data_IF_343281840389
#
_entry.id   IF_343281840389
#
_cell.length_a   1.000
_cell.length_b   1.000
_cell.length_c   1.000
_cell.angle_alpha   90.00
_cell.angle_beta   90.00
_cell.angle_gamma   90.00
#
_symmetry.space_group_name_H-M   'P 1'
#
loop_
_entity.id
_entity.type
_entity.pdbx_description
1 polymer ?
#
# COMPACT_ATOMS: atom_id res chain seq x y z
N UNK A 1 -5.47 27.66 5.94
CA UNK A 1 -6.20 26.41 6.59
C UNK A 1 -5.57 25.08 5.79
N UNK A 2 -5.46 23.86 6.53
CA UNK A 2 -4.80 22.89 5.58
C UNK A 2 -5.40 22.11 4.16
N UNK A 3 -5.31 22.29 2.94
CA UNK A 3 -6.23 21.51 1.88
C UNK A 3 -6.39 19.99 2.55
N UNK A 4 -7.81 19.48 2.73
CA UNK A 4 -8.35 18.74 3.31
C UNK A 4 -7.74 17.15 1.86
N UNK A 5 -8.16 18.03 0.89
CA UNK A 5 -7.26 16.75 -0.34
C UNK A 5 -6.40 16.85 -0.36
N UNK A 6 -5.39 17.38 -0.11
CA UNK A 6 -4.12 17.48 -0.55
C UNK A 6 -3.74 16.58 0.77
N UNK A 7 -4.27 16.36 1.94
CA UNK A 7 -3.75 15.38 3.08
C UNK A 7 -4.43 14.45 2.75
N UNK A 8 -5.34 14.12 2.65
CA UNK A 8 -6.33 12.96 2.32
C UNK A 8 -4.96 12.36 0.92
N UNK A 9 -4.36 12.69 -0.35
CA UNK A 9 -3.82 12.22 -1.25
C UNK A 9 -2.42 11.59 -0.94
N UNK A 10 -1.94 12.54 -0.03
CA UNK A 10 -0.87 12.42 0.69
C UNK A 10 -1.01 10.86 1.68
N UNK A 11 -1.75 10.44 2.60
CA UNK A 11 -2.22 9.44 3.12
C UNK A 11 -2.07 8.48 2.21
N UNK A 12 -3.22 8.16 1.36
CA UNK A 12 -3.27 7.50 0.57
C UNK A 12 -2.09 7.17 0.11
N UNK A 13 -1.36 7.58 -0.66
CA UNK A 13 -0.16 7.56 -1.33
C UNK A 13 0.91 6.91 -0.53
N UNK A 14 0.94 7.00 1.00
CA UNK A 14 1.71 6.82 1.91
C UNK A 14 1.12 5.31 2.18
N UNK A 15 0.25 5.40 2.78
CA UNK A 15 -0.79 3.55 2.62
C UNK A 15 -0.21 2.56 1.28
N UNK A 16 -0.48 3.20 0.34
CA UNK A 16 -0.37 2.67 -1.12
C UNK A 16 1.36 2.25 -0.88
N UNK A 17 2.13 2.87 -0.81
CA UNK A 17 3.65 2.56 -0.87
C UNK A 17 3.90 1.46 0.10
N UNK A 18 3.47 1.93 1.50
CA UNK A 18 3.41 0.59 2.29
C UNK A 18 2.89 -0.63 2.75
N UNK A 19 1.64 -0.77 1.62
CA UNK A 19 1.10 -2.05 1.41
C UNK A 19 1.66 -2.62 0.38
N UNK A 20 2.20 -1.85 -0.71
CA UNK A 20 3.26 -2.20 -1.97
C UNK A 20 4.45 -3.01 -1.14
N UNK A 21 5.20 -2.84 -0.20
CA UNK A 21 5.94 -3.04 0.40
C UNK A 21 5.89 -3.83 1.54
N UNK A 22 4.61 -4.62 1.72
CA UNK A 22 4.61 -5.06 3.09
C UNK A 22 4.95 -6.60 2.52
N UNK A 23 4.32 -7.31 1.20
CA UNK A 23 4.39 -8.32 0.73
C UNK A 23 6.30 -8.73 1.21
N UNK A 24 7.03 -8.17 1.39
CA UNK A 24 9.13 -8.10 1.45
C UNK A 24 9.13 -8.19 2.52
N UNK A 25 8.44 -7.17 3.39
CA UNK A 25 9.03 -7.29 5.01
C UNK A 25 8.46 -8.98 5.22
N UNK A 26 6.87 -8.99 5.01
CA UNK A 26 6.20 -10.19 5.17
C UNK A 26 7.11 -11.49 5.07
N UNK A 27 7.66 -11.53 3.61
CA UNK A 27 8.30 -12.45 3.68
C UNK A 27 9.74 -12.71 4.19
N UNK A 28 9.82 -11.32 4.54
CA UNK A 28 11.46 -11.58 5.53
C UNK A 28 11.22 -12.06 7.12
N UNK A 29 9.76 -11.38 7.24
CA UNK A 29 9.23 -12.34 8.25
C UNK A 29 9.30 -13.43 8.48
N UNK A 30 8.81 -13.92 7.58
CA UNK A 30 8.38 -15.93 7.50
C UNK A 30 9.68 -16.45 7.06
N UNK A 31 10.87 -16.11 6.31
CA UNK A 31 11.49 -16.59 6.16
C UNK A 31 13.19 -16.32 6.57
N UNK A 32 13.22 -15.04 7.59
CA UNK A 32 14.47 -14.71 7.74
C UNK A 32 14.95 -15.49 9.44
N UNK A 33 14.06 -16.53 9.97
CA UNK A 33 14.16 -17.24 11.06
C UNK A 33 14.07 -18.76 11.07
N UNK A 34 14.71 -19.71 11.21
CA UNK A 34 14.15 -20.58 11.38
C UNK A 34 13.35 -21.52 11.77
N UNK A 35 13.44 -21.05 13.72
CA UNK A 35 12.84 -21.47 14.41
C UNK A 35 11.49 -20.91 14.58
N UNK A 36 11.04 -19.90 14.22
CA UNK A 36 9.88 -18.74 13.74
C UNK A 36 9.21 -19.48 12.73
N UNK A 37 10.01 -19.81 11.82
CA UNK A 37 8.95 -20.73 10.55
C UNK A 37 8.80 -21.95 10.83
N UNK A 38 9.61 -22.73 11.43
CA UNK A 38 9.15 -23.72 12.13
C UNK A 38 7.61 -23.57 13.12
N UNK A 39 7.32 -22.36 14.06
CA UNK A 39 6.40 -22.17 14.94
C UNK A 39 5.11 -21.47 13.37
N UNK A 40 5.59 -20.83 13.01
CA UNK A 40 4.51 -20.50 12.15
C UNK A 40 3.71 -21.59 11.39
N UNK A 41 4.53 -22.52 11.10
CA UNK A 41 4.17 -24.12 10.33
C UNK A 41 3.26 -24.53 11.24
N UNK A 42 3.40 -25.16 12.45
CA UNK A 42 3.41 -25.50 13.58
C UNK A 42 2.19 -25.09 14.78
N UNK A 43 1.60 -23.82 13.92
CA UNK A 43 1.22 -22.78 15.25
C UNK A 43 -0.36 -23.16 14.82
N UNK A 44 -1.12 -22.06 15.68
CA UNK A 44 -3.16 -21.81 15.53
C UNK A 44 -2.89 -21.80 14.34
N UNK A 45 -4.24 -21.48 13.71
CA UNK A 45 -5.00 -20.64 12.46
C UNK A 45 -4.87 -19.22 13.28
N UNK A 46 -4.60 -18.46 12.57
CA UNK A 46 -4.58 -18.65 11.23
C UNK A 46 -2.92 -18.77 10.56
N UNK A 47 -2.16 -18.60 11.36
CA UNK A 47 -0.90 -18.49 11.42
C UNK A 47 -0.19 -19.89 10.63
N UNK A 48 -0.48 -21.13 10.84
CA UNK A 48 -0.77 -22.01 9.79
C UNK A 48 -0.55 -22.17 9.03
N UNK A 49 -1.49 -21.38 8.14
CA UNK A 49 -2.01 -21.11 6.72
C UNK A 49 -0.76 -19.89 6.05
N UNK A 50 0.06 -19.07 6.58
CA UNK A 50 0.90 -18.79 6.24
C UNK A 50 2.48 -19.28 5.23
N UNK A 51 2.30 -20.73 6.31
CA UNK A 51 3.39 -21.64 5.44
C UNK A 51 2.61 -22.29 4.54
N UNK A 52 1.49 -22.08 3.80
CA UNK A 52 0.77 -22.59 2.83
C UNK A 52 1.19 -21.45 1.93
N UNK A 53 1.93 -22.13 0.69
CA UNK A 53 2.41 -21.68 -0.16
C UNK A 53 1.52 -20.90 -1.37
N UNK A 54 0.00 -21.74 -1.53
CA UNK A 54 -1.20 -20.98 -2.09
C UNK A 54 -1.90 -19.58 -1.32
N UNK A 55 -1.54 -20.00 -0.18
CA UNK A 55 -2.46 -18.58 0.71
C UNK A 55 -1.29 -17.40 1.00
N UNK A 56 -0.23 -17.51 1.16
CA UNK A 56 0.84 -16.72 1.20
C UNK A 56 0.56 -16.05 -0.38
N UNK A 57 1.03 -16.37 -1.56
CA UNK A 57 0.62 -15.85 -2.32
C UNK A 57 -0.32 -15.01 -2.67
N UNK A 58 -1.86 -15.57 -2.10
CA UNK A 58 -2.97 -14.59 -2.56
C UNK A 58 -2.83 -13.14 -1.65
N UNK A 59 -2.56 -13.19 -0.39
CA UNK A 59 -1.91 -12.66 0.41
C UNK A 59 -0.54 -11.12 -0.25
N UNK A 60 -0.09 -11.89 -0.59
CA UNK A 60 0.83 -11.00 -0.96
C UNK A 60 0.51 -10.11 -2.27
N UNK A 61 -0.19 -10.74 -3.19
CA UNK A 61 -0.79 -9.93 -4.62
C UNK A 61 -1.87 -9.33 -3.86
N UNK A 62 -2.75 -10.08 -2.93
CA UNK A 62 -4.01 -8.78 -2.61
C UNK A 62 -3.77 -7.36 -1.74
N UNK A 63 -2.32 -7.59 -0.88
CA UNK A 63 -1.39 -6.42 -0.44
C UNK A 63 -0.82 -5.83 -1.06
N UNK A 64 -0.04 -6.01 -2.19
CA UNK A 64 0.24 -5.86 -3.52
C UNK A 64 -0.48 -4.91 -4.48
N UNK A 65 -1.89 -5.05 -4.71
CA UNK A 65 -3.12 -5.25 -5.48
C UNK A 65 -3.78 -3.80 -4.62
N UNK A 66 -4.08 -4.30 -3.27
CA UNK A 66 -4.39 -3.15 -2.68
C UNK A 66 -3.62 -1.84 -2.60
N UNK A 67 -2.22 -2.13 -2.30
CA UNK A 67 -1.47 -0.94 -2.42
C UNK A 67 -1.42 0.30 -3.63
N UNK A 68 -1.60 -0.72 -5.18
CA UNK A 68 -1.43 -0.31 -5.92
C UNK A 68 -2.82 0.86 -5.94
N UNK A 69 -3.57 0.44 -5.67
CA UNK A 69 -5.32 0.81 -5.51
C UNK A 69 -5.24 2.04 -4.93
N UNK A 70 -4.22 2.34 -3.60
CA UNK A 70 -4.16 3.40 -2.68
C UNK A 70 -3.49 4.00 -3.83
N UNK A 71 -2.64 3.88 -4.05
CA UNK A 71 -1.64 4.63 -4.36
C UNK A 71 -1.77 5.40 -5.72
N UNK A 72 -2.59 5.01 -6.54
CA UNK A 72 -3.27 5.01 -7.62
C UNK A 72 -4.80 6.24 -7.13
N UNK A 73 -5.57 6.09 -6.46
CA UNK A 73 -6.42 7.02 -5.83
C UNK A 73 -5.54 8.40 -5.27
N UNK A 74 -4.27 7.98 -4.53
CA UNK A 74 -3.40 9.10 -3.90
C UNK A 74 -3.15 9.68 -5.09
N UNK A 75 -2.88 9.55 -6.17
CA UNK A 75 -1.64 9.99 -7.38
C UNK A 75 -3.31 11.23 -8.62
N UNK A 76 -4.63 10.33 -8.16
CA UNK A 76 -5.25 10.86 -9.09
C UNK A 76 -5.87 12.16 -8.24
N UNK A 77 -6.13 11.97 -7.31
CA UNK A 77 -6.82 13.33 -6.18
C UNK A 77 -5.44 14.20 -6.41
N UNK A 78 -4.33 13.94 -5.86
CA UNK A 78 -3.26 15.13 -6.31
C UNK A 78 -3.11 15.84 -7.54
N UNK A 79 -3.23 14.61 -8.18
CA UNK A 79 -2.97 15.34 -10.10
C UNK A 79 -4.50 16.77 -10.29
N UNK A 80 -5.49 16.09 -10.05
CA UNK A 80 -6.66 16.93 -10.05
C UNK A 80 -6.23 18.60 -9.58
N UNK A 81 -5.60 18.42 -8.07
CA UNK A 81 -5.39 19.71 -7.29
C UNK A 81 -4.57 20.50 -7.92
N UNK A 82 -3.40 19.75 -8.97
CA UNK A 82 -2.32 21.20 -9.91
C UNK A 82 -2.63 20.93 -11.04
N UNK A 83 -3.71 20.25 -11.68
CA UNK A 83 -4.77 20.98 -13.12
C UNK A 83 -5.26 22.19 -12.60
N UNK A 84 -5.77 22.27 -11.61
CA UNK A 84 -6.92 23.26 -11.14
C UNK A 84 -6.39 24.67 -10.78
N UNK A 85 -5.39 24.35 -10.22
CA UNK A 85 -4.13 25.71 -9.79
C UNK A 85 -3.75 26.38 -10.89
N UNK A 86 -3.28 25.84 -12.01
CA UNK A 86 -2.44 25.80 -13.39
C UNK A 86 -3.27 25.81 -14.30
N UNK A 87 -4.88 26.23 -14.02
CA UNK A 87 -6.07 26.75 -14.80
C UNK A 87 -6.15 27.99 -14.45
N UNK A 88 -6.47 28.23 -13.17
CA UNK A 88 -6.79 29.75 -11.98
C UNK A 88 -5.52 31.02 -13.13
N UNK A 89 -4.15 30.04 -12.85
CA UNK A 89 -2.95 31.25 -12.82
C UNK A 89 -2.92 31.66 -14.51
N UNK A 90 -3.54 30.93 -15.36
CA UNK A 90 -3.69 30.89 -16.72
C UNK A 90 -4.44 32.17 -17.12
N UNK A 91 -5.62 31.82 -16.58
CA UNK A 91 -6.97 32.77 -16.66
C UNK A 91 -6.35 34.19 -16.05
N UNK A 92 -5.71 34.29 -15.32
CA UNK A 92 -5.30 35.76 -14.95
C UNK A 92 -4.11 36.44 -15.66
N UNK A 93 -3.58 35.53 -16.87
CA UNK A 93 -3.00 36.21 -17.79
C UNK A 93 -3.14 36.98 -19.07
N UNK A 94 -4.60 36.87 -19.08
CA UNK A 94 -5.74 37.08 -20.23
C UNK A 94 -6.47 38.32 -19.92
#
# INVERSE_FOLDING_TARGET
MRNSRGFTAGILSGWGILLMLSPVALYLFIHGDSERKAWIISGPEPFSDFAGGPYQLRMYVGLFAAGVIFLAGGLIIGSLKRREASRRHSAWLV
#
